data_IF_819877152843
#
_entry.id   IF_819877152843
#
_cell.length_a   1.000
_cell.length_b   1.000
_cell.length_c   1.000
_cell.angle_alpha   90.00
_cell.angle_beta   90.00
_cell.angle_gamma   90.00
#
_symmetry.space_group_name_H-M   'P 1'
#
loop_
_entity.id
_entity.type
_entity.pdbx_description
1 polymer ?
#
# COMPACT_ATOMS: atom_id res chain seq x y z
N UNK A 1 30.84 -39.15 0.45
CA UNK A 1 29.82 -38.97 1.36
C UNK A 1 30.18 -37.28 2.05
N UNK A 2 29.74 -36.63 1.34
CA UNK A 2 29.42 -35.12 1.86
C UNK A 2 28.32 -34.51 1.28
N UNK A 3 27.02 -34.66 2.00
CA UNK A 3 25.62 -34.22 1.82
C UNK A 3 25.29 -32.88 3.15
N UNK A 4 26.25 -31.94 2.47
CA UNK A 4 25.90 -30.40 3.36
C UNK A 4 26.35 -29.46 2.47
N UNK A 5 25.67 -29.15 1.07
CA UNK A 5 26.02 -28.14 0.58
C UNK A 5 24.68 -27.92 -0.19
N UNK A 6 23.32 -27.60 0.10
CA UNK A 6 22.40 -26.63 -0.98
C UNK A 6 21.17 -27.18 0.02
N UNK A 7 20.71 -26.07 0.61
CA UNK A 7 19.67 -26.01 1.35
C UNK A 7 19.92 -24.35 1.95
N UNK A 8 19.96 -23.32 0.68
CA UNK A 8 19.77 -22.37 1.05
C UNK A 8 19.59 -21.57 -0.46
N UNK A 9 18.80 -21.50 -1.24
CA UNK A 9 18.24 -20.47 -2.43
C UNK A 9 17.17 -21.26 -3.22
N UNK A 10 16.15 -20.48 -2.12
CA UNK A 10 15.31 -20.77 -3.38
C UNK A 10 14.50 -19.09 -2.82
N UNK A 11 15.04 -17.59 -3.18
CA UNK A 11 14.35 -16.30 -3.45
C UNK A 11 13.59 -16.45 -4.11
N UNK A 12 12.16 -16.22 -3.42
CA UNK A 12 10.70 -15.53 -3.92
C UNK A 12 11.12 -14.91 -5.00
N UNK A 13 10.89 -15.19 -6.21
CA UNK A 13 11.56 -14.10 -7.53
C UNK A 13 9.66 -13.47 -7.39
N UNK A 14 9.24 -12.71 -6.07
CA UNK A 14 8.25 -11.42 -6.39
C UNK A 14 9.31 -10.21 -6.17
N UNK A 15 9.67 -9.95 -7.17
CA UNK A 15 10.32 -8.53 -7.66
C UNK A 15 9.38 -7.99 -8.48
N UNK A 16 8.69 -7.01 -7.81
CA UNK A 16 7.56 -6.30 -8.64
C UNK A 16 8.32 -5.91 -9.48
N UNK A 17 7.48 -5.89 -11.00
CA UNK A 17 7.49 -5.23 -12.25
C UNK A 17 8.22 -3.93 -12.53
N UNK A 18 8.52 -3.67 -13.71
CA UNK A 18 9.79 -2.25 -13.93
C UNK A 18 9.00 -0.92 -12.77
N UNK A 19 9.98 -0.08 -12.18
CA UNK A 19 9.37 1.00 -11.37
C UNK A 19 7.67 1.87 -12.38
N UNK A 20 7.42 2.29 -11.82
CA UNK A 20 6.18 3.19 -11.86
C UNK A 20 6.93 4.44 -12.37
N UNK A 21 6.12 4.51 -13.90
CA UNK A 21 6.73 5.56 -14.39
C UNK A 21 6.50 7.10 -13.76
N UNK A 22 5.25 6.78 -12.96
CA UNK A 22 5.33 7.98 -12.04
C UNK A 22 6.32 8.20 -10.90
N UNK A 23 7.12 9.41 -11.12
CA UNK A 23 7.95 9.64 -9.93
C UNK A 23 7.16 9.25 -8.51
N UNK A 24 7.79 8.75 -7.23
CA UNK A 24 7.13 8.84 -6.08
C UNK A 24 8.04 9.78 -5.37
N UNK A 25 6.94 10.10 -4.01
CA UNK A 25 7.46 11.16 -3.20
C UNK A 25 8.71 10.90 -2.44
N UNK A 26 9.60 11.44 -1.58
CA UNK A 26 10.66 10.69 -0.54
C UNK A 26 9.93 10.37 0.46
N UNK A 27 10.44 8.82 0.66
CA UNK A 27 9.73 8.09 1.83
C UNK A 27 10.46 8.17 3.04
N UNK A 28 9.98 8.80 3.92
CA UNK A 28 10.54 8.49 5.43
C UNK A 28 10.41 6.98 5.96
N UNK A 29 11.39 6.20 6.09
CA UNK A 29 11.60 5.04 6.72
C UNK A 29 11.51 4.81 7.90
N UNK A 30 10.21 4.12 8.42
CA UNK A 30 10.78 3.47 10.48
C UNK A 30 11.77 3.65 10.78
N UNK A 31 12.77 3.94 11.92
CA UNK A 31 13.99 3.62 12.82
C UNK A 31 14.57 2.24 12.09
N UNK A 32 13.82 1.29 12.17
CA UNK A 32 13.80 -0.48 11.59
C UNK A 32 13.11 -0.79 10.44
N UNK A 33 13.86 -1.77 9.98
CA UNK A 33 13.31 -2.28 8.35
C UNK A 33 12.22 -3.03 8.80
N UNK A 34 11.66 -3.58 9.89
CA UNK A 34 10.58 -3.91 9.86
C UNK A 34 9.05 -3.45 10.17
N UNK A 35 9.60 -2.13 10.58
CA UNK A 35 8.40 -1.07 11.20
C UNK A 35 7.54 -0.84 10.55
N UNK A 36 6.23 -0.36 10.81
CA UNK A 36 4.58 -0.48 10.41
C UNK A 36 4.52 1.08 9.58
N UNK A 37 5.22 2.18 10.26
CA UNK A 37 4.97 3.61 9.86
C UNK A 37 5.62 3.95 8.86
N UNK A 38 5.13 4.36 7.98
CA UNK A 38 6.03 5.10 6.88
C UNK A 38 5.14 6.72 6.73
N UNK A 39 6.26 7.77 6.56
CA UNK A 39 5.51 9.20 6.25
C UNK A 39 6.20 9.71 4.60
N UNK A 40 5.82 10.36 4.05
CA UNK A 40 6.01 11.30 3.37
C UNK A 40 5.47 12.57 3.07
N UNK A 41 5.90 13.71 2.19
CA UNK A 41 5.43 14.46 2.35
C UNK A 41 5.00 15.44 0.90
N UNK A 42 4.25 15.54 0.16
CA UNK A 42 3.82 16.15 -1.12
C UNK A 42 4.58 17.40 -1.55
N UNK A 43 4.45 17.70 -2.71
CA UNK A 43 4.73 19.05 -3.31
C UNK A 43 4.72 19.93 -2.92
N UNK A 44 3.06 19.64 -2.51
CA UNK A 44 2.32 21.01 -1.65
C UNK A 44 2.53 21.00 -0.33
N UNK A 45 3.29 20.47 0.69
CA UNK A 45 3.61 20.03 1.93
C UNK A 45 2.52 19.72 2.86
N UNK A 46 2.02 18.89 1.98
CA UNK A 46 0.73 17.79 2.59
C UNK A 46 1.64 16.40 3.40
N UNK A 47 1.76 16.38 4.81
CA UNK A 47 1.95 15.55 4.99
C UNK A 47 1.29 13.61 5.21
N UNK A 48 1.82 12.80 4.87
CA UNK A 48 1.08 11.38 5.18
C UNK A 48 1.79 10.43 5.95
N UNK A 49 0.89 9.69 6.48
CA UNK A 49 0.93 8.58 7.40
C UNK A 49 0.76 7.08 6.16
N UNK A 50 1.43 6.53 6.46
CA UNK A 50 1.07 4.96 6.23
C UNK A 50 1.27 3.89 6.92
N UNK A 51 0.51 3.70 7.71
CA UNK A 51 0.28 2.06 8.43
C UNK A 51 0.43 1.73 8.30
N UNK A 52 0.85 0.05 8.15
CA UNK A 52 0.15 -1.37 7.55
C UNK A 52 0.53 -2.23 9.45
N UNK A 53 -0.86 -2.12 9.25
CA UNK A 53 -1.43 -2.51 10.77
C UNK A 53 -1.23 -4.28 11.06
N UNK A 54 -1.41 -4.75 11.93
CA UNK A 54 -1.89 -6.24 12.22
C UNK A 54 -3.79 -6.14 11.93
N UNK A 55 -4.60 -7.06 11.60
CA UNK A 55 -5.68 -7.52 11.70
C UNK A 55 -6.14 -8.29 12.76
N UNK A 56 -5.12 -9.37 13.02
CA UNK A 56 -5.45 -10.17 13.81
C UNK A 56 -3.60 -10.44 14.38
N UNK A 57 -3.90 -12.06 15.03
CA UNK A 57 -2.59 -12.40 14.87
C UNK A 57 -2.59 -13.40 13.75
N UNK A 58 -3.03 -13.25 12.80
CA UNK A 58 -2.53 -13.72 11.52
C UNK A 58 -1.89 -13.52 10.60
N UNK A 59 -1.44 -13.49 9.46
CA UNK A 59 -0.62 -13.40 8.19
C UNK A 59 -1.39 -12.47 7.49
N UNK A 60 -1.82 -11.49 7.75
CA UNK A 60 -2.46 -10.35 7.13
C UNK A 60 -2.34 -9.27 7.62
N UNK A 61 -2.41 -8.15 7.01
CA UNK A 61 -2.22 -6.57 7.25
C UNK A 61 -3.30 -5.69 6.86
N UNK A 62 -3.76 -4.77 7.45
CA UNK A 62 -4.36 -3.40 6.41
C UNK A 62 -3.56 -2.33 6.91
N UNK A 63 -3.68 -1.57 5.46
CA UNK A 63 -3.40 -0.41 5.20
C UNK A 63 -4.04 0.64 5.39
N UNK A 64 -3.51 1.54 6.35
CA UNK A 64 -4.40 2.27 6.59
C UNK A 64 -3.35 3.52 6.22
N UNK A 65 -4.16 4.83 5.45
CA UNK A 65 -4.00 5.88 5.09
C UNK A 65 -4.34 7.18 5.54
N UNK A 66 -3.55 8.12 6.67
CA UNK A 66 -3.62 8.91 7.23
C UNK A 66 -3.15 10.99 6.68
N UNK A 67 -3.65 11.45 6.68
CA UNK A 67 -3.24 12.76 6.65
C UNK A 67 -2.67 13.46 7.69
N UNK A 68 -1.94 14.14 8.27
CA UNK A 68 -1.44 14.49 8.88
C UNK A 68 -1.68 15.90 9.62
N UNK A 69 -1.97 16.92 8.46
CA UNK A 69 -2.23 18.78 8.82
C UNK A 69 -3.48 18.56 9.20
N UNK A 70 -3.39 18.88 10.37
CA UNK A 70 -4.46 19.28 11.35
C UNK A 70 -5.62 20.13 10.66
N UNK A 71 -5.38 20.97 9.57
CA UNK A 71 -5.97 22.08 8.50
C UNK A 71 -7.14 20.85 7.22
N UNK A 72 -6.53 19.37 7.58
CA UNK A 72 -7.43 18.69 6.59
C UNK A 72 -7.90 17.60 7.59
N UNK A 73 -8.18 17.37 8.48
CA UNK A 73 -8.41 16.41 9.81
C UNK A 73 -10.29 16.05 9.17
N UNK A 74 -10.31 17.16 9.22
CA UNK A 74 -12.36 16.71 8.66
C UNK A 74 -12.65 16.48 6.71
N UNK A 75 -11.38 16.40 6.18
CA UNK A 75 -11.38 16.41 4.90
C UNK A 75 -10.35 15.78 4.14
N UNK A 76 -9.68 14.76 4.49
CA UNK A 76 -8.33 13.88 4.70
C UNK A 76 -7.56 13.60 2.87
N UNK A 77 -8.99 14.26 2.11
CA UNK A 77 -8.71 14.00 0.76
C UNK A 77 -9.57 15.43 0.04
N UNK A 78 -9.96 16.28 0.54
CA UNK A 78 -10.65 17.03 -0.10
C UNK A 78 -9.63 18.06 -1.03
N UNK A 79 -8.63 18.21 -1.06
CA UNK A 79 -7.15 19.25 -1.50
C UNK A 79 -6.22 17.94 -2.25
N UNK A 80 -6.24 16.77 -2.76
CA UNK A 80 -5.34 16.26 -3.67
C UNK A 80 -6.18 16.46 -4.82
N UNK A 81 -5.15 17.35 -5.48
CA UNK A 81 -5.18 17.34 -7.00
C UNK A 81 -5.16 16.26 -7.85
N UNK A 82 -5.53 16.58 -8.94
CA UNK A 82 -5.67 14.99 -9.73
C UNK A 82 -4.15 14.47 -10.34
N UNK A 83 -3.25 15.46 -10.33
CA UNK A 83 -2.31 15.13 -10.62
C UNK A 83 -1.35 14.46 -9.93
N UNK A 84 -1.48 15.20 -7.98
CA UNK A 84 -1.00 14.62 -7.34
C UNK A 84 -1.16 13.28 -6.79
N UNK A 85 -2.60 12.97 -6.96
CA UNK A 85 -3.11 11.59 -6.56
C UNK A 85 -2.62 10.37 -7.21
N UNK A 86 -2.26 10.83 -8.99
CA UNK A 86 -1.73 9.47 -8.81
C UNK A 86 0.19 9.33 -8.11
N UNK A 87 1.01 10.29 -7.75
CA UNK A 87 1.96 10.01 -7.04
C UNK A 87 1.90 9.59 -5.89
N UNK A 88 0.82 9.84 -4.68
CA UNK A 88 0.83 9.72 -3.72
C UNK A 88 0.42 8.03 -3.58
N UNK A 89 -0.57 8.13 -4.93
CA UNK A 89 -0.76 6.32 -4.84
C UNK A 89 0.27 5.45 -5.32
N UNK A 90 1.10 6.01 -6.12
CA UNK A 90 2.43 5.65 -6.52
C UNK A 90 3.58 5.31 -5.04
N UNK A 91 3.15 6.21 -4.41
CA UNK A 91 4.06 6.13 -3.16
C UNK A 91 4.19 5.13 -2.38
N UNK A 92 2.37 5.25 -1.79
CA UNK A 92 2.42 3.98 -1.28
C UNK A 92 2.40 2.95 -1.89
N UNK A 93 1.93 2.58 -3.09
CA UNK A 93 2.51 1.54 -3.63
C UNK A 93 3.60 1.07 -3.18
N UNK A 94 4.71 1.77 -3.44
CA UNK A 94 6.36 1.78 -3.44
C UNK A 94 6.73 1.49 -1.66
N UNK A 95 5.79 2.14 -0.69
CA UNK A 95 5.67 1.70 0.41
C UNK A 95 5.64 0.41 0.77
N UNK A 96 4.41 -0.28 -0.14
CA UNK A 96 3.84 -1.63 0.29
C UNK A 96 4.70 -2.43 -0.40
N UNK A 97 5.50 -2.06 -1.55
CA UNK A 97 6.86 -3.15 -1.82
C UNK A 97 8.19 -3.24 -1.10
N UNK A 98 7.86 -2.10 -0.40
CA UNK A 98 9.51 -1.71 0.90
C UNK A 98 8.71 -3.23 1.54
N UNK A 99 7.81 -2.91 2.29
CA UNK A 99 6.98 -3.70 3.02
C UNK A 99 7.16 -5.27 2.83
N UNK A 100 6.78 -5.63 1.86
CA UNK A 100 6.48 -6.77 1.42
C UNK A 100 7.68 -7.46 1.13
N UNK A 101 8.96 -6.56 0.55
CA UNK A 101 9.83 -7.32 1.05
C UNK A 101 10.80 -7.68 2.29
N UNK A 102 10.38 -6.48 3.66
CA UNK A 102 10.70 -7.17 4.66
C UNK A 102 10.23 -8.01 5.32
N UNK A 103 8.77 -8.31 4.93
CA UNK A 103 7.73 -8.96 5.76
C UNK A 103 7.49 -10.39 4.70
N UNK A 104 8.02 -11.13 4.63
CA UNK A 104 7.98 -12.40 3.34
C UNK A 104 6.77 -13.42 3.94
N UNK A 105 6.88 -13.43 5.27
CA UNK A 105 5.83 -14.07 5.50
C UNK A 105 4.19 -13.83 5.58
N UNK A 106 3.83 -12.67 5.51
CA UNK A 106 3.07 -12.00 5.71
C UNK A 106 1.82 -12.27 4.21
N UNK A 107 1.04 -12.90 3.81
CA UNK A 107 0.18 -13.24 2.48
C UNK A 107 -0.51 -12.50 2.28
N UNK A 108 -1.41 -11.40 2.67
CA UNK A 108 -2.47 -10.47 2.51
C UNK A 108 -2.16 -9.41 3.07
N UNK A 109 -2.70 -7.82 2.16
CA UNK A 109 -2.63 -6.69 2.66
C UNK A 109 -4.42 -6.80 2.30
N UNK A 110 -4.90 -5.64 3.13
CA UNK A 110 -6.15 -5.08 3.26
C UNK A 110 -6.55 -3.77 3.07
N UNK A 111 -6.97 -3.01 2.21
CA UNK A 111 -6.99 -1.45 2.62
C UNK A 111 -8.75 -1.37 2.19
N UNK A 112 -9.14 0.34 2.50
CA UNK A 112 -10.40 0.64 1.90
C UNK A 112 -10.18 1.88 1.89
N UNK A 113 -10.89 2.88 0.85
CA UNK A 113 -10.71 4.01 0.24
C UNK A 113 -12.45 4.26 0.91
N UNK A 114 -12.44 5.49 1.10
CA UNK A 114 -13.71 6.21 1.34
C UNK A 114 -14.46 6.97 0.62
N UNK A 115 -15.81 6.55 0.70
CA UNK A 115 -16.50 7.15 -0.04
C UNK A 115 -16.62 8.67 0.33
N UNK A 116 -16.68 9.34 -1.45
CA UNK A 116 -16.58 10.66 -1.28
C UNK A 116 -18.02 11.48 -0.98
N UNK A 117 -19.05 10.84 -0.98
CA UNK A 117 -20.63 11.29 0.04
C UNK A 117 -20.82 10.38 0.83
N UNK A 118 -21.26 10.92 1.90
CA UNK A 118 -21.86 9.84 2.82
C UNK A 118 -23.28 8.54 2.54
N UNK A 119 -24.08 9.73 1.57
CA UNK A 119 -25.10 8.44 0.66
C UNK A 119 -24.37 7.44 -0.33
N UNK A 120 -24.76 6.36 0.55
CA UNK A 120 -24.53 5.02 -0.01
C UNK A 120 -25.30 4.33 -1.14
N UNK A 121 -24.87 4.61 -1.77
CA UNK A 121 -25.64 4.30 -3.39
C UNK A 121 -24.89 3.23 -4.09
N UNK A 122 -23.78 2.72 -3.52
CA UNK A 122 -22.87 2.21 -4.33
C UNK A 122 -21.32 1.53 -3.49
N UNK A 123 -22.08 -0.03 -3.77
CA UNK A 123 -21.22 -0.73 -2.76
C UNK A 123 -19.52 -0.58 -2.71
N UNK A 124 -19.19 -0.19 -4.19
CA UNK A 124 -17.44 0.07 -3.83
C UNK A 124 -17.45 1.81 -3.92
N UNK A 125 -16.39 2.05 -3.65
CA UNK A 125 -15.35 3.93 -3.37
C UNK A 125 -15.02 3.47 -4.87
N UNK A 126 -15.06 4.77 -5.91
CA UNK A 126 -13.79 4.71 -6.86
C UNK A 126 -12.24 5.00 -6.51
N UNK A 127 -12.11 5.25 -4.91
CA UNK A 127 -10.51 5.12 -4.49
C UNK A 127 -10.32 3.61 -4.19
N UNK A 128 -11.22 2.74 -3.23
CA UNK A 128 -11.00 1.54 -3.41
C UNK A 128 -10.72 1.00 -5.12
N UNK A 129 -11.84 1.17 -6.21
CA UNK A 129 -11.37 0.66 -7.42
C UNK A 129 -9.80 1.22 -8.18
N UNK A 130 -9.37 2.23 -7.87
CA UNK A 130 -8.93 2.86 -8.20
C UNK A 130 -7.41 2.09 -7.71
N UNK A 131 -7.26 1.87 -6.30
CA UNK A 131 -6.08 1.59 -5.65
C UNK A 131 -6.00 0.01 -5.97
N UNK A 132 -6.80 -0.73 -6.21
CA UNK A 132 -6.41 -1.99 -6.87
C UNK A 132 -6.08 -1.96 -8.31
N UNK A 133 -6.75 -1.55 -9.01
CA UNK A 133 -6.29 -1.40 -10.29
C UNK A 133 -4.60 -0.35 -10.50
N UNK A 134 -4.06 -0.01 -9.64
CA UNK A 134 -2.90 0.44 -9.53
C UNK A 134 -2.34 -0.65 -9.17
N UNK A 135 -2.35 -1.74 -7.77
CA UNK A 135 -1.94 -2.51 -7.10
C UNK A 135 -1.33 -3.95 -8.53
N UNK A 136 -2.69 -4.05 -8.81
CA UNK A 136 -2.73 -5.01 -10.05
C UNK A 136 -1.78 -4.82 -11.07
N UNK A 137 -1.37 -3.36 -11.66
CA UNK A 137 -0.22 -3.18 -12.58
C UNK A 137 1.15 -3.25 -11.89
N UNK A 138 1.01 -2.95 -10.57
CA UNK A 138 2.81 -2.62 -9.59
C UNK A 138 2.92 -4.47 -9.39
N UNK A 139 2.32 -5.31 -8.77
CA UNK A 139 1.92 -6.52 -8.41
C UNK A 139 1.60 -7.86 -9.38
N UNK A 140 1.82 -7.49 -10.58
CA UNK A 140 0.72 -8.50 -11.60
C UNK A 140 1.20 -10.06 -11.18
N UNK A 141 1.43 -10.30 -10.46
CA UNK A 141 1.48 -11.97 -10.02
C UNK A 141 0.27 -11.99 -8.53
N UNK A 142 0.26 -10.77 -8.38
CA UNK A 142 -0.29 -10.86 -6.98
C UNK A 142 -2.17 -11.37 -7.61
N UNK A 143 -2.71 -11.89 -6.40
CA UNK A 143 -4.51 -11.78 -6.92
C UNK A 143 -4.84 -10.56 -5.79
N UNK A 144 -5.72 -9.88 -6.80
CA UNK A 144 -6.37 -8.64 -5.87
C UNK A 144 -7.96 -8.97 -6.02
N UNK A 145 -8.96 -8.76 -5.30
CA UNK A 145 -9.98 -8.75 -4.87
C UNK A 145 -10.81 -7.58 -4.10
N UNK A 146 -11.97 -7.34 -4.53
CA UNK A 146 -12.88 -6.32 -4.15
C UNK A 146 -14.25 -7.28 -3.15
N UNK A 147 -14.15 -6.63 -2.18
CA UNK A 147 -15.39 -7.07 -1.26
C UNK A 147 -15.94 -6.04 -0.75
N UNK A 148 -17.10 -5.76 -1.20
CA UNK A 148 -17.78 -4.43 -0.82
C UNK A 148 -16.71 -3.51 -1.38
N UNK A 149 -16.58 -2.65 0.39
CA UNK A 149 -15.79 -1.31 -0.38
C UNK A 149 -13.92 -1.31 0.10
N UNK A 150 -13.93 -3.35 0.28
CA UNK A 150 -12.49 -3.69 0.96
C UNK A 150 -11.43 -4.41 -0.46
N UNK A 151 -10.76 -3.66 -0.87
CA UNK A 151 -9.75 -4.33 -1.33
C UNK A 151 -8.49 -5.15 -1.08
N UNK A 152 -7.97 -6.23 -1.17
CA UNK A 152 -7.69 -7.50 -0.61
C UNK A 152 -6.60 -7.75 -1.84
N UNK A 153 -5.19 -7.58 -1.53
CA UNK A 153 -3.98 -8.19 -2.34
C UNK A 153 -3.80 -9.37 -1.48
N UNK A 154 -3.22 -10.63 -2.55
CA UNK A 154 -2.82 -11.52 -1.59
C UNK A 154 -1.81 -11.87 -2.60
N UNK A 155 -0.61 -11.78 -2.34
CA UNK A 155 1.21 -11.61 -2.65
C UNK A 155 1.06 -13.78 -2.28
N UNK A 156 1.74 -14.41 -3.51
CA UNK A 156 1.79 -15.66 -3.72
C UNK A 156 3.54 -16.30 -3.78
#
# INVERSE_FOLDING_TARGET
>A
MSILGKIFSKKTDLKASEPSKVKVFDIIRPSISSGEVYHFTSDRGVEYEVRIGKITDTLERIINFNVLNDEYHDNEYATTNKGEIFKVVATVLEILAIYIENHPLVKSYEFNGEFKNKDREVETSIRTRFFCRALKRRFPKSKVEIIGNRGIITIR
#
